data_IF_268279326222
#
_entry.id   IF_268279326222
#
_cell.length_a   1.000
_cell.length_b   1.000
_cell.length_c   1.000
_cell.angle_alpha   90.00
_cell.angle_beta   90.00
_cell.angle_gamma   90.00
#
_symmetry.space_group_name_H-M   'P 1'
#
loop_
_entity.id
_entity.type
_entity.pdbx_description
1 polymer ?
#
# COMPACT_ATOMS: atom_id res chain seq x y z
N UNK A 1 22.02 14.56 7.07
CA UNK A 1 20.89 15.07 6.39
C UNK A 1 19.97 16.65 7.39
N UNK A 2 19.63 17.49 7.17
CA UNK A 2 19.55 18.44 7.65
C UNK A 2 18.02 18.21 8.71
N UNK A 3 18.02 18.24 10.02
CA UNK A 3 17.13 17.86 11.02
C UNK A 3 16.69 18.92 11.48
N UNK A 4 15.85 20.06 10.64
CA UNK A 4 15.04 21.40 11.04
C UNK A 4 13.37 21.58 9.97
N UNK A 5 13.41 20.83 8.78
CA UNK A 5 12.28 21.11 8.41
C UNK A 5 11.13 21.09 9.08
N UNK A 6 10.45 21.98 10.19
CA UNK A 6 9.23 22.18 10.56
C UNK A 6 8.54 21.33 9.71
N UNK A 7 7.91 20.40 10.75
CA UNK A 7 6.96 19.15 9.75
C UNK A 7 5.49 19.85 9.50
N UNK A 8 5.10 19.78 7.55
CA UNK A 8 3.71 20.07 7.15
C UNK A 8 2.70 19.25 8.36
N UNK A 9 2.95 18.21 8.79
CA UNK A 9 1.87 17.18 8.76
C UNK A 9 2.00 16.85 10.75
N UNK A 10 0.94 16.22 10.94
CA UNK A 10 0.58 15.96 12.24
C UNK A 10 0.69 14.38 12.58
N UNK A 11 1.72 14.26 13.45
CA UNK A 11 1.86 12.20 13.40
C UNK A 11 0.49 11.85 13.91
N UNK A 12 0.30 10.66 13.71
CA UNK A 12 -0.92 9.93 14.11
C UNK A 12 -0.64 8.15 14.78
N UNK A 13 -1.51 7.74 15.85
CA UNK A 13 -0.56 6.75 16.52
C UNK A 13 -0.77 5.67 15.17
N UNK A 14 -0.33 4.81 14.46
CA UNK A 14 -0.27 3.75 14.22
C UNK A 14 -0.79 2.47 15.04
N UNK A 15 -2.11 2.01 14.75
CA UNK A 15 -2.30 0.87 15.52
C UNK A 15 -1.30 -0.49 15.33
N UNK A 16 -0.16 -0.22 14.29
CA UNK A 16 0.18 -1.30 13.78
C UNK A 16 1.86 -1.49 14.44
N UNK A 17 1.87 -1.24 15.72
CA UNK A 17 3.10 -1.65 16.59
C UNK A 17 3.43 -3.05 16.38
N UNK A 18 5.19 -3.37 15.57
CA UNK A 18 5.67 -4.68 16.02
C UNK A 18 4.75 -5.89 15.47
N UNK A 19 4.10 -5.33 14.49
CA UNK A 19 3.28 -6.52 13.52
C UNK A 19 4.34 -7.35 13.02
N UNK A 20 4.14 -8.77 12.80
CA UNK A 20 4.65 -9.75 11.77
C UNK A 20 3.78 -10.06 10.57
N UNK A 21 4.25 -9.78 9.57
CA UNK A 21 3.44 -10.07 8.64
C UNK A 21 4.28 -10.32 6.98
N UNK A 22 3.78 -10.91 6.34
CA UNK A 22 4.42 -11.33 4.98
C UNK A 22 3.92 -10.08 4.34
N UNK A 23 4.90 -9.84 2.97
CA UNK A 23 4.78 -8.39 2.80
C UNK A 23 5.49 -8.29 1.16
N UNK A 24 4.64 -7.89 0.23
CA UNK A 24 5.11 -8.23 -1.43
C UNK A 24 4.94 -6.21 -1.45
N UNK A 25 6.45 -6.19 -2.19
CA UNK A 25 5.96 -4.54 -2.51
C UNK A 25 7.10 -3.92 -3.62
N UNK A 26 6.47 -3.36 -4.74
CA UNK A 26 7.57 -2.67 -5.25
C UNK A 26 7.30 -1.06 -5.55
N UNK A 27 7.96 -0.32 -6.51
CA UNK A 27 8.13 1.08 -6.19
C UNK A 27 7.92 1.05 -7.97
N UNK A 28 7.23 2.35 -7.81
CA UNK A 28 7.22 3.01 -9.33
C UNK A 28 7.40 4.09 -9.15
N UNK A 29 7.52 5.08 -10.92
CA UNK A 29 7.03 6.42 -10.66
C UNK A 29 6.09 6.29 -11.46
N UNK A 30 5.08 7.25 -10.75
CA UNK A 30 4.01 7.83 -11.50
C UNK A 30 4.08 9.42 -12.10
N UNK A 31 3.93 9.55 -13.14
CA UNK A 31 3.96 10.81 -14.06
C UNK A 31 2.74 11.82 -13.20
N UNK A 32 3.55 13.08 -14.02
CA UNK A 32 2.20 14.03 -13.50
C UNK A 32 0.82 13.76 -14.86
N UNK A 33 0.24 13.54 -14.46
CA UNK A 33 -1.02 13.49 -14.97
C UNK A 33 -2.18 14.70 -14.64
N UNK A 34 -3.02 15.20 -15.70
CA UNK A 34 -4.20 16.39 -15.83
C UNK A 34 -4.98 15.54 -15.05
N UNK A 35 -5.17 15.27 -13.83
CA UNK A 35 -6.26 14.57 -12.72
C UNK A 35 -5.38 13.03 -12.52
N UNK A 36 -6.22 12.25 -11.48
CA UNK A 36 -6.53 10.61 -11.36
C UNK A 36 -7.21 10.01 -12.11
N UNK A 37 -7.04 9.40 -12.13
CA UNK A 37 -7.86 8.02 -12.87
C UNK A 37 -9.18 7.56 -12.15
N UNK A 38 -10.46 7.43 -12.26
CA UNK A 38 -11.45 6.75 -11.78
C UNK A 38 -10.86 5.61 -10.72
N UNK A 39 -11.48 5.78 -9.71
CA UNK A 39 -11.39 4.91 -8.60
C UNK A 39 -10.05 5.17 -7.74
N UNK A 40 -9.45 6.28 -7.89
CA UNK A 40 -8.69 6.90 -7.02
C UNK A 40 -9.03 7.41 -5.78
N UNK A 41 -10.43 7.56 -5.60
CA UNK A 41 -10.91 8.19 -4.26
C UNK A 41 -12.15 7.08 -4.11
N UNK A 42 -11.99 6.70 -2.80
CA UNK A 42 -13.60 5.98 -2.24
C UNK A 42 -14.45 7.25 -2.68
N UNK A 43 -15.81 6.76 -3.04
CA UNK A 43 -17.03 7.44 -2.73
C UNK A 43 -17.34 8.97 -1.57
N UNK A 44 -16.97 8.17 -0.60
CA UNK A 44 -16.81 9.13 0.40
C UNK A 44 -15.59 10.36 0.38
N UNK A 45 -14.54 9.55 -0.30
CA UNK A 45 -13.31 10.74 -0.11
C UNK A 45 -13.35 11.71 -1.52
N UNK A 46 -14.51 11.10 -2.59
CA UNK A 46 -14.23 11.72 -3.95
C UNK A 46 -15.13 12.96 -3.64
N UNK A 47 -15.39 13.12 -2.60
CA UNK A 47 -16.40 14.57 -1.79
C UNK A 47 -15.66 15.44 -1.51
N UNK A 48 -14.64 14.99 -1.14
CA UNK A 48 -13.92 15.62 0.04
C UNK A 48 -13.01 17.00 -0.90
N UNK A 49 -12.82 18.28 0.32
CA UNK A 49 -12.01 19.25 -0.34
C UNK A 49 -10.52 18.76 -0.78
N UNK A 50 -10.18 17.92 -0.45
CA UNK A 50 -8.43 16.96 -1.38
C UNK A 50 -9.00 16.75 -2.01
N UNK A 51 -9.56 15.92 -2.81
CA UNK A 51 -10.13 15.92 -4.35
C UNK A 51 -10.01 16.30 -5.58
N UNK A 52 -10.16 17.66 -4.79
CA UNK A 52 -10.84 18.97 -5.67
C UNK A 52 -10.08 19.37 -5.93
N UNK A 53 -9.32 19.26 -7.29
CA UNK A 53 -8.28 19.90 -7.75
C UNK A 53 -7.63 21.19 -8.02
N UNK A 54 -9.00 22.07 -7.96
CA UNK A 54 -8.70 23.50 -7.91
C UNK A 54 -8.34 23.96 -6.37
N UNK A 55 -9.13 23.21 -5.48
CA UNK A 55 -8.59 23.62 -3.82
C UNK A 55 -7.04 22.59 -3.61
N UNK A 56 -6.92 21.31 -3.86
CA UNK A 56 -6.04 21.00 -3.27
C UNK A 56 -4.20 21.20 -4.41
N UNK A 57 -4.73 21.57 -6.03
CA UNK A 57 -3.92 21.90 -6.92
C UNK A 57 -4.14 20.39 -7.55
N UNK A 58 -2.93 20.65 -8.98
CA UNK A 58 -2.62 19.42 -9.77
C UNK A 58 -1.76 18.27 -9.01
N UNK A 59 -2.11 17.46 -9.58
CA UNK A 59 -1.31 16.11 -9.01
C UNK A 59 0.28 15.76 -9.76
N UNK A 60 1.34 15.95 -8.77
CA UNK A 60 2.49 16.13 -9.82
C UNK A 60 3.42 14.73 -9.97
N UNK A 61 3.10 13.79 -9.36
CA UNK A 61 3.56 12.68 -9.49
C UNK A 61 4.84 12.55 -8.44
N UNK A 62 5.48 11.21 -8.98
CA UNK A 62 6.70 11.05 -8.37
C UNK A 62 6.62 9.85 -7.83
N UNK A 63 7.30 9.25 -6.78
CA UNK A 63 7.69 7.74 -6.24
C UNK A 63 6.41 7.44 -5.91
N UNK A 64 6.25 6.35 -5.87
CA UNK A 64 4.77 5.54 -5.91
C UNK A 64 5.27 4.09 -5.12
N UNK A 65 4.51 4.08 -3.75
CA UNK A 65 4.79 2.15 -3.39
C UNK A 65 3.44 1.60 -3.24
N UNK A 66 3.41 0.53 -3.92
CA UNK A 66 2.44 -0.73 -3.99
C UNK A 66 2.81 -1.71 -3.38
N UNK A 67 2.12 -1.81 -1.45
CA UNK A 67 2.42 -3.15 -0.89
C UNK A 67 1.16 -3.84 -0.30
N UNK A 68 1.50 -4.96 -0.48
CA UNK A 68 0.39 -6.25 -0.41
C UNK A 68 0.75 -6.67 0.64
N UNK A 69 0.13 -5.86 2.25
CA UNK A 69 0.53 -7.19 3.17
C UNK A 69 -0.54 -8.29 3.34
N UNK A 70 0.15 -9.13 3.75
CA UNK A 70 -1.08 -10.22 4.52
C UNK A 70 -1.17 -10.39 5.67
N UNK A 71 -2.64 -9.37 6.39
CA UNK A 71 -3.31 -9.73 7.53
C UNK A 71 -3.55 -11.03 7.82
N UNK A 72 -3.71 -11.68 9.06
CA UNK A 72 -4.38 -13.17 8.89
C UNK A 72 -6.07 -12.84 9.40
N UNK A 73 -6.45 -11.64 9.18
CA UNK A 73 -7.96 -11.18 9.10
C UNK A 73 -8.18 -9.94 9.15
N UNK A 74 -9.18 -9.89 7.67
CA UNK A 74 -9.71 -8.24 7.25
C UNK A 74 -11.37 -7.94 7.30
N UNK A 75 -11.88 -7.07 7.23
CA UNK A 75 -13.31 -7.09 6.92
C UNK A 75 -13.08 -6.33 5.51
N UNK A 76 -12.07 -5.43 4.84
CA UNK A 76 -12.19 -4.41 3.51
C UNK A 76 -11.91 -5.21 2.66
N UNK A 77 -11.58 -6.46 2.39
CA UNK A 77 -10.51 -7.20 1.01
C UNK A 77 -10.89 -8.93 1.69
N UNK A 78 -11.46 -9.70 0.86
CA UNK A 78 -10.96 -11.19 0.80
C UNK A 78 -9.50 -10.99 -0.35
N UNK A 79 -8.41 -12.17 0.44
CA UNK A 79 -7.14 -12.00 -0.11
C UNK A 79 -7.18 -13.78 -0.31
N UNK A 80 -6.65 -14.40 -1.33
CA UNK A 80 -6.27 -15.73 -1.96
C UNK A 80 -4.94 -15.57 -1.94
N UNK A 81 -4.60 -16.57 -1.62
CA UNK A 81 -2.98 -16.83 -2.12
C UNK A 81 -2.98 -18.44 -2.21
N UNK A 82 -2.45 -18.24 -3.39
CA UNK A 82 -2.64 -19.68 -4.31
C UNK A 82 -0.90 -20.17 -3.81
N UNK A 83 -0.84 -21.71 -3.47
CA UNK A 83 0.29 -22.11 -2.84
C UNK A 83 1.22 -22.30 -4.81
N UNK A 84 2.46 -22.56 -4.62
CA UNK A 84 3.49 -22.42 -5.37
C UNK A 84 4.34 -24.09 -5.50
N UNK A 85 4.83 -24.73 -6.21
CA UNK A 85 5.88 -25.55 -6.12
C UNK A 85 6.96 -25.40 -5.47
N UNK A 86 7.42 -23.84 -5.98
CA UNK A 86 8.61 -23.56 -5.94
C UNK A 86 8.24 -22.99 -4.06
N UNK A 87 9.25 -23.31 -3.26
CA UNK A 87 9.89 -22.80 -2.27
C UNK A 87 9.94 -21.74 -1.72
N UNK A 88 10.31 -20.74 -3.05
CA UNK A 88 10.35 -19.20 -2.73
C UNK A 88 9.64 -18.45 -3.77
N UNK A 89 8.51 -17.19 -3.68
CA UNK A 89 7.41 -17.16 -2.88
C UNK A 89 6.85 -18.79 -2.97
N UNK A 90 6.02 -19.01 -1.28
CA UNK A 90 5.64 -19.97 -1.41
C UNK A 90 4.09 -20.14 -2.45
N UNK A 91 4.23 -18.74 -2.59
CA UNK A 91 2.85 -18.69 -3.49
C UNK A 91 3.14 -18.52 -5.26
N UNK A 92 2.11 -19.11 -5.93
CA UNK A 92 2.27 -18.59 -7.23
C UNK A 92 1.52 -17.39 -7.87
N UNK A 93 0.63 -17.36 -6.94
CA UNK A 93 -0.83 -15.89 -7.41
C UNK A 93 -1.16 -15.63 -5.82
N UNK A 94 -1.49 -14.17 -6.35
CA UNK A 94 -1.99 -13.45 -5.24
C UNK A 94 -3.37 -13.42 -5.63
N UNK A 95 -4.52 -13.00 -5.39
CA UNK A 95 -6.00 -12.52 -5.76
C UNK A 95 -6.47 -11.46 -4.72
N UNK A 96 -7.00 -10.37 -4.92
CA UNK A 96 -7.68 -9.13 -4.27
C UNK A 96 -9.33 -9.33 -4.81
N UNK A 97 -10.19 -9.74 -3.96
CA UNK A 97 -11.86 -9.03 -4.30
C UNK A 97 -12.34 -8.56 -3.42
N UNK A 98 -13.29 -7.70 -3.88
CA UNK A 98 -14.28 -7.28 -2.35
C UNK A 98 -15.14 -8.16 -2.25
N UNK A 99 -15.25 -7.58 -0.58
CA UNK A 99 -16.53 -8.90 0.24
C UNK A 99 -17.91 -9.30 -0.37
N UNK A 100 -18.08 -8.32 -1.27
CA UNK A 100 -19.43 -8.31 -2.06
C UNK A 100 -19.22 -9.50 -3.18
N UNK A 101 -18.08 -9.35 -3.61
CA UNK A 101 -17.70 -10.07 -4.98
C UNK A 101 -16.46 -11.03 -5.09
N UNK A 102 -16.78 -12.16 -3.80
CA UNK A 102 -15.72 -12.70 -3.41
C UNK A 102 -14.94 -13.66 -4.70
N UNK A 103 -15.65 -13.28 -5.56
CA UNK A 103 -15.36 -14.28 -7.07
C UNK A 103 -14.90 -13.73 -8.23
N UNK A 104 -15.06 -12.47 -8.10
CA UNK A 104 -14.50 -11.69 -8.98
C UNK A 104 -13.41 -10.36 -8.63
N UNK A 105 -12.18 -10.67 -8.45
CA UNK A 105 -10.92 -10.24 -7.99
C UNK A 105 -10.79 -9.46 -8.92
N UNK A 106 -10.71 -7.68 -8.12
CA UNK A 106 -10.01 -6.49 -9.19
C UNK A 106 -8.50 -6.42 -9.67
N UNK A 107 -8.08 -7.76 -8.56
CA UNK A 107 -6.17 -7.81 -8.27
C UNK A 107 -5.80 -9.10 -8.47
N UNK A 108 -5.27 -9.14 -9.63
CA UNK A 108 -4.56 -11.07 -9.81
C UNK A 108 -3.28 -10.81 -10.56
N UNK A 109 -2.42 -11.09 -9.10
CA UNK A 109 -1.36 -11.14 -9.64
C UNK A 109 -0.42 -12.48 -9.64
N UNK A 110 0.19 -12.77 -10.99
CA UNK A 110 1.15 -13.79 -10.86
C UNK A 110 2.41 -13.57 -10.60
N UNK A 111 3.20 -14.75 -9.35
CA UNK A 111 4.06 -14.55 -8.98
C UNK A 111 5.47 -15.11 -9.78
N UNK A 112 6.28 -15.04 -10.33
CA UNK A 112 7.26 -15.44 -10.93
C UNK A 112 8.34 -15.44 -10.68
N UNK A 113 8.94 -17.06 -9.60
CA UNK A 113 10.33 -16.95 -9.02
C UNK A 113 11.22 -16.52 -9.97
N UNK A 114 12.18 -16.29 -9.72
CA UNK A 114 13.33 -15.77 -9.83
C UNK A 114 14.49 -17.05 -9.77
N UNK A 115 15.47 -17.89 -10.39
CA UNK A 115 16.14 -19.11 -9.82
C UNK A 115 17.01 -18.03 -8.98
N UNK A 116 17.49 -18.71 -7.80
CA UNK A 116 18.75 -17.39 -6.77
C UNK A 116 18.45 -16.45 -6.14
N UNK A 117 17.68 -15.75 -6.85
CA UNK A 117 17.31 -14.19 -5.93
C UNK A 117 15.87 -14.07 -5.30
N UNK A 118 15.35 -15.03 -6.12
CA UNK A 118 13.48 -15.10 -5.15
C UNK A 118 13.98 -15.84 -4.10
N UNK A 119 15.31 -16.71 -2.74
CA UNK A 119 14.85 -16.77 -1.92
C UNK A 119 15.79 -15.32 -1.18
N UNK A 120 14.71 -15.41 0.45
CA UNK A 120 15.08 -14.50 1.07
C UNK A 120 15.87 -14.01 2.07
N UNK A 121 16.86 -14.11 0.94
CA UNK A 121 18.62 -13.77 1.89
C UNK A 121 19.45 -12.71 1.92
N UNK A 122 18.75 -11.65 0.97
CA UNK A 122 19.23 -10.48 1.67
C UNK A 122 18.67 -9.41 2.59
N UNK A 123 19.34 -9.00 3.46
CA UNK A 123 18.87 -8.36 4.57
C UNK A 123 18.42 -6.64 3.92
N UNK A 124 16.73 -6.36 4.42
CA UNK A 124 16.70 -5.25 3.66
C UNK A 124 15.90 -4.05 5.36
N UNK A 125 16.51 -3.04 5.33
CA UNK A 125 15.69 -2.36 6.35
C UNK A 125 15.18 -1.27 5.43
N UNK A 126 13.73 -0.58 5.27
CA UNK A 126 13.87 0.50 4.60
C UNK A 126 14.17 1.87 5.54
N UNK A 127 14.48 1.89 6.52
CA UNK A 127 14.77 2.59 6.93
C UNK A 127 16.48 3.33 6.91
N UNK A 128 17.28 2.15 5.70
CA UNK A 128 18.66 2.86 5.41
C UNK A 128 18.56 3.20 3.30
N UNK A 129 16.69 2.98 3.03
CA UNK A 129 16.66 3.73 1.94
C UNK A 129 16.94 5.14 1.82
N UNK A 130 17.53 5.78 1.48
CA UNK A 130 17.33 7.32 0.76
C UNK A 130 16.40 7.88 -0.13
N UNK A 131 14.70 7.45 0.13
CA UNK A 131 13.60 7.92 -0.11
C UNK A 131 12.75 7.85 1.11
N UNK A 132 11.69 9.12 1.24
CA UNK A 132 11.21 9.32 1.60
C UNK A 132 9.66 8.35 1.98
N UNK A 133 9.40 7.66 2.38
CA UNK A 133 8.27 6.78 2.57
C UNK A 133 7.36 7.14 3.88
N UNK A 134 7.10 8.04 4.11
CA UNK A 134 6.18 8.94 4.85
C UNK A 134 4.63 8.92 4.03
N UNK A 135 3.97 8.13 4.40
CA UNK A 135 2.55 8.03 4.19
C UNK A 135 2.24 9.33 4.70
N UNK A 136 1.48 10.17 3.36
CA UNK A 136 0.35 10.91 4.03
C UNK A 136 -0.84 10.40 3.69
N UNK A 137 -1.27 10.82 4.70
CA UNK A 137 -3.15 10.85 4.94
C UNK A 137 -4.01 11.95 4.38
N UNK A 138 -4.70 12.62 3.70
CA UNK A 138 -5.49 14.16 3.92
C UNK A 138 -6.48 13.45 5.11
N UNK A 139 -6.89 14.40 5.24
CA UNK A 139 -8.68 14.51 6.02
C UNK A 139 -9.67 13.04 5.55
N UNK A 140 -9.34 12.63 6.17
CA UNK A 140 -10.67 11.80 5.42
C UNK A 140 -11.94 11.72 6.30
N UNK A 141 -12.87 12.11 5.58
CA UNK A 141 -14.46 12.30 6.50
C UNK A 141 -14.52 11.07 7.05
N UNK A 142 -15.38 11.29 8.12
CA UNK A 142 -16.07 9.78 9.23
C UNK A 142 -17.40 9.51 8.38
N UNK A 143 -18.35 8.37 8.21
CA UNK A 143 -19.76 8.32 8.06
C UNK A 143 -20.31 8.17 9.66
N UNK A 144 -21.46 8.91 9.30
CA UNK A 144 -22.32 8.84 10.66
C UNK A 144 -22.78 7.69 11.46
N UNK A 145 -22.42 6.24 10.61
CA UNK A 145 -22.95 4.92 10.65
C UNK A 145 -21.22 3.97 11.20
N UNK A 146 -20.36 4.95 11.13
CA UNK A 146 -18.91 4.56 10.91
C UNK A 146 -18.76 3.06 11.82
N UNK A 147 -18.85 2.51 12.73
CA UNK A 147 -19.06 1.10 13.84
C UNK A 147 -19.95 0.11 12.81
N UNK A 148 -21.12 0.19 11.93
CA UNK A 148 -21.63 -0.83 10.78
C UNK A 148 -20.53 -0.63 9.70
N UNK A 149 -20.68 0.43 9.37
CA UNK A 149 -19.86 -0.17 7.79
C UNK A 149 -18.03 0.46 7.42
N UNK A 150 -17.78 -0.05 8.20
CA UNK A 150 -16.53 0.38 8.29
C UNK A 150 -15.98 1.83 8.03
N UNK A 151 -16.29 2.44 7.33
CA UNK A 151 -15.78 4.08 6.95
C UNK A 151 -15.43 4.91 7.94
N UNK A 152 -14.35 4.75 9.00
CA UNK A 152 -13.97 5.77 9.64
C UNK A 152 -13.04 6.47 8.83
N UNK A 153 -12.89 8.04 9.34
CA UNK A 153 -12.26 9.27 9.29
C UNK A 153 -11.08 8.88 9.83
N UNK A 154 -10.86 10.24 9.54
CA UNK A 154 -9.36 10.78 10.46
C UNK A 154 -10.05 11.58 11.67
N UNK A 155 -9.39 11.27 12.66
CA UNK A 155 -9.71 12.40 13.84
C UNK A 155 -8.85 14.07 13.52
N UNK A 156 -10.45 15.05 14.26
CA UNK A 156 -10.24 15.90 14.06
C UNK A 156 -10.45 16.70 12.35
N UNK A 157 -10.43 15.98 11.33
CA UNK A 157 -10.41 16.17 10.31
C UNK A 157 -9.20 16.82 9.93
N UNK A 158 -7.81 16.57 10.21
CA UNK A 158 -6.41 16.96 9.89
C UNK A 158 -5.79 15.71 9.14
N UNK A 159 -4.86 16.68 8.73
CA UNK A 159 -3.89 15.77 7.77
C UNK A 159 -3.08 15.15 8.47
N UNK A 160 -2.79 13.74 8.58
CA UNK A 160 -2.03 12.63 9.19
C UNK A 160 -0.77 12.45 8.54
N UNK A 161 0.71 11.84 8.75
CA UNK A 161 1.54 11.21 8.54
C UNK A 161 2.19 9.76 9.35
N UNK A 162 2.23 8.92 8.50
CA UNK A 162 2.81 7.96 8.87
C UNK A 162 3.79 7.09 8.23
N UNK A 163 5.21 6.65 8.62
CA UNK A 163 6.66 6.43 8.10
C UNK A 163 6.49 4.94 8.34
N UNK A 164 6.45 4.10 7.24
CA UNK A 164 6.26 2.51 7.09
C UNK A 164 7.85 2.29 7.14
N UNK A 165 8.27 1.17 8.21
CA UNK A 165 9.23 0.73 8.32
C UNK A 165 9.65 -0.47 7.90
N UNK A 166 9.95 -1.32 7.24
CA UNK A 166 9.77 -2.74 6.36
C UNK A 166 11.07 -3.17 6.90
N UNK A 167 11.29 -3.64 7.57
CA UNK A 167 12.59 -4.92 8.08
C UNK A 167 12.48 -6.34 7.55
N UNK A 168 13.90 -7.20 6.79
CA UNK A 168 13.42 -8.59 7.35
C UNK A 168 14.45 -8.96 5.93
N UNK A 169 14.10 -10.05 5.68
CA UNK A 169 15.19 -10.96 4.47
C UNK A 169 14.28 -10.93 3.05
N UNK A 170 15.13 -10.29 2.13
CA UNK A 170 13.88 -9.78 1.19
C UNK A 170 14.63 -11.33 -0.25
N UNK A 171 13.77 -11.83 -0.62
CA UNK A 171 14.02 -12.09 -2.40
C UNK A 171 13.46 -10.89 -3.14
N UNK A 172 13.85 -11.41 -4.66
CA UNK A 172 13.37 -10.26 -5.83
C UNK A 172 12.32 -11.75 -6.62
N UNK A 173 11.20 -11.43 -6.99
CA UNK A 173 9.97 -11.92 -7.89
C UNK A 173 9.99 -11.11 -9.10
N UNK A 174 9.25 -11.39 -10.05
CA UNK A 174 8.62 -11.09 -11.32
C UNK A 174 7.10 -11.08 -11.18
N UNK A 175 6.44 -9.72 -11.22
CA UNK A 175 4.52 -10.49 -10.87
C UNK A 175 4.37 -9.62 -12.28
N UNK A 176 3.22 -10.31 -12.74
CA UNK A 176 2.40 -10.00 -13.91
C UNK A 176 1.14 -9.87 -13.62
N UNK A 177 0.16 -9.44 -14.17
CA UNK A 177 -1.37 -9.19 -14.24
C UNK A 177 -2.17 -8.56 -14.24
N UNK A 178 -3.47 -8.17 -13.16
CA UNK A 178 -3.90 -7.03 -13.55
C UNK A 178 -4.09 -6.70 -11.93
N UNK A 179 -3.78 -5.01 -12.16
CA UNK A 179 -3.96 -4.52 -10.67
C UNK A 179 -5.48 -3.52 -10.98
N UNK A 180 -6.06 -3.91 -10.68
CA UNK A 180 -7.35 -2.61 -11.08
C UNK A 180 -8.38 -3.24 -12.00
N UNK A 181 -9.30 -2.51 -11.47
CA UNK A 181 -10.62 -2.93 -12.74
C UNK A 181 -10.90 -1.61 -13.45
N UNK A 182 -10.16 -0.41 -13.17
CA UNK A 182 -10.51 0.66 -13.84
C UNK A 182 -12.13 1.35 -12.76
N UNK A 183 -12.51 0.78 -12.27
CA UNK A 183 -14.25 1.11 -11.25
C UNK A 183 -13.97 1.19 -9.79
N UNK A 184 -13.39 0.39 -9.23
CA UNK A 184 -13.37 0.13 -7.84
C UNK A 184 -11.96 0.07 -7.64
N UNK A 185 -11.00 0.21 -8.15
CA UNK A 185 -9.52 0.65 -8.18
C UNK A 185 -8.84 0.68 -9.46
N UNK A 186 -8.11 1.74 -9.83
CA UNK A 186 -7.35 2.16 -10.66
C UNK A 186 -6.63 1.07 -11.38
N UNK A 187 -7.20 1.21 -12.57
CA UNK A 187 -5.97 0.11 -13.52
C UNK A 187 -4.41 0.57 -13.63
N UNK A 188 -3.51 -0.17 -12.95
CA UNK A 188 -2.20 0.26 -12.97
C UNK A 188 -1.83 -0.75 -13.49
N UNK A 189 -0.83 -0.61 -14.97
CA UNK A 189 0.64 -1.40 -15.52
C UNK A 189 1.25 -1.26 -14.51
N UNK A 190 1.60 -2.10 -13.58
CA UNK A 190 2.49 -2.39 -12.91
C UNK A 190 3.13 -3.51 -13.11
N UNK A 191 3.69 -4.04 -13.74
CA UNK A 191 4.53 -5.09 -14.59
C UNK A 191 5.99 -5.13 -14.19
N UNK A 192 6.36 -6.01 -13.54
CA UNK A 192 7.78 -5.50 -13.13
C UNK A 192 8.73 -6.49 -12.00
N UNK A 193 9.42 -6.21 -11.49
CA UNK A 193 10.21 -6.62 -10.65
C UNK A 193 9.65 -6.03 -9.14
N UNK A 194 9.26 -7.13 -8.37
CA UNK A 194 9.02 -6.80 -7.27
C UNK A 194 9.70 -7.59 -5.79
N UNK A 195 9.46 -6.81 -4.78
CA UNK A 195 10.19 -7.31 -3.82
C UNK A 195 9.66 -8.10 -2.80
N UNK A 196 9.71 -9.65 -2.55
CA UNK A 196 8.79 -10.46 -1.58
C UNK A 196 9.88 -10.69 -0.20
N UNK A 197 9.37 -10.45 1.24
CA UNK A 197 9.58 -9.92 2.34
C UNK A 197 8.90 -10.88 3.34
N UNK A 198 9.73 -12.43 4.00
CA UNK A 198 9.28 -13.40 4.56
C UNK A 198 9.35 -12.78 6.24
N UNK A 199 8.15 -12.80 6.63
CA UNK A 199 8.61 -12.52 8.28
C UNK A 199 8.91 -10.93 8.34
N UNK A 200 8.34 -9.94 7.53
CA UNK A 200 8.40 -8.64 7.73
C UNK A 200 8.30 -8.12 8.99
N UNK A 201 9.40 -7.34 9.64
CA UNK A 201 8.90 -6.75 10.93
C UNK A 201 8.51 -5.09 10.32
N UNK A 202 7.12 -4.94 10.87
CA UNK A 202 6.51 -4.02 10.29
C UNK A 202 6.49 -2.47 11.39
N UNK A 203 6.90 -1.61 11.16
CA UNK A 203 6.74 -0.30 12.64
C UNK A 203 5.95 0.91 11.67
N UNK A 204 4.86 1.37 11.38
CA UNK A 204 4.44 2.44 11.09
C UNK A 204 4.83 3.36 12.42
N UNK A 205 6.04 4.27 12.14
CA UNK A 205 5.81 5.26 13.59
C UNK A 205 5.35 6.22 13.02
N UNK A 206 5.25 6.81 14.56
CA UNK A 206 4.97 7.99 14.38
C UNK A 206 6.87 8.82 13.98
N UNK A 207 6.61 9.82 13.19
CA UNK A 207 8.42 10.21 13.17
C UNK A 207 8.36 11.09 13.80
N UNK A 208 9.95 10.53 14.56
CA UNK A 208 10.16 11.20 16.04
C UNK A 208 9.87 10.57 17.29
N UNK A 209 9.48 9.56 17.70
CA UNK A 209 10.07 8.45 18.19
C UNK A 209 11.47 7.71 18.04
#
# INVERSE_FOLDING_TARGET
MDKSQERKFKPAPSPWKNIRAQVVFSFARANHANGLPQGSYSDLEASAPFSDPEKSGKFEGGFSLIMIVRYLESPVAKFEFIPSDANHPPYRQIKVSLPDTPEEPFVSLDLQPIPLISRPLLPISTAYVPMNLEIVMPPIPQSENWKENGLVGSDNNEWRSVRVDIAGKTGVIKVRGELGDGISFPELNWNGLWFWVDDAKMSCMNVGE
#
